data_IF_863296111116
#
_entry.id   IF_863296111116
#
_cell.length_a   1.000
_cell.length_b   1.000
_cell.length_c   1.000
_cell.angle_alpha   90.00
_cell.angle_beta   90.00
_cell.angle_gamma   90.00
#
_symmetry.space_group_name_H-M   'P 1'
#
loop_
_entity.id
_entity.type
_entity.pdbx_description
1 polymer ?
#
# COMPACT_ATOMS: atom_id res chain seq x y z
N UNK A 1 -17.74 1.80 6.89
CA UNK A 1 -16.72 1.52 7.83
C UNK A 1 -16.36 2.84 8.14
N UNK A 2 -16.62 3.60 8.72
CA UNK A 2 -16.03 5.34 9.02
C UNK A 2 -16.97 6.05 10.08
N UNK A 3 -16.19 4.84 11.46
CA UNK A 3 -16.03 5.28 12.47
C UNK A 3 -15.33 5.17 13.09
N UNK A 4 -14.83 5.62 13.98
CA UNK A 4 -13.66 6.34 14.63
C UNK A 4 -12.68 6.56 14.02
N UNK A 5 -12.42 8.13 13.00
CA UNK A 5 -11.47 8.84 12.30
C UNK A 5 -10.06 7.73 11.96
N UNK A 6 -10.19 6.68 11.51
CA UNK A 6 -9.23 5.58 10.81
C UNK A 6 -9.16 5.44 9.75
N UNK A 7 -7.85 5.40 9.40
CA UNK A 7 -8.09 5.30 7.83
C UNK A 7 -7.37 4.05 7.46
N UNK A 8 -8.20 3.12 6.84
CA UNK A 8 -7.73 1.68 6.22
C UNK A 8 -6.90 1.95 5.22
N UNK A 9 -5.66 1.03 4.93
CA UNK A 9 -4.71 1.14 4.44
C UNK A 9 -4.60 -0.66 3.65
N UNK A 10 -4.21 -0.88 2.31
CA UNK A 10 -3.58 -1.74 1.69
C UNK A 10 -2.27 -2.26 2.41
N UNK A 11 -1.80 -3.48 2.88
CA UNK A 11 -0.37 -4.06 3.07
C UNK A 11 0.19 -5.36 2.54
N UNK A 12 -0.24 -5.58 0.91
CA UNK A 12 -0.02 -6.54 0.52
C UNK A 12 -1.12 -7.93 0.74
N UNK A 13 -1.19 -8.55 -0.12
CA UNK A 13 -1.95 -9.89 -0.03
C UNK A 13 -2.00 -10.96 1.10
N UNK A 14 -0.71 -11.47 0.75
CA UNK A 14 0.38 -12.67 1.33
C UNK A 14 1.17 -12.20 2.26
N UNK A 15 1.94 -10.98 2.70
CA UNK A 15 2.45 -10.18 3.38
C UNK A 15 3.96 -10.64 2.71
N UNK A 16 4.49 -10.43 1.49
CA UNK A 16 5.55 -10.99 1.44
C UNK A 16 6.92 -10.08 1.29
N UNK A 17 7.68 -10.12 1.13
CA UNK A 17 8.70 -9.30 1.05
C UNK A 17 9.02 -9.11 -0.67
N UNK A 18 7.97 -7.35 -0.57
CA UNK A 18 8.17 -7.16 -2.03
C UNK A 18 9.65 -7.18 -3.48
N UNK A 19 10.69 -6.76 -2.65
CA UNK A 19 12.04 -7.18 -3.38
C UNK A 19 12.61 -8.40 -3.87
N UNK A 20 11.45 -9.49 -3.81
CA UNK A 20 12.44 -10.53 -3.53
C UNK A 20 11.17 -11.45 -4.49
N UNK A 21 9.91 -10.53 -4.95
CA UNK A 21 9.61 -10.73 -6.12
C UNK A 21 9.69 -9.97 -7.41
N UNK A 22 9.01 -10.75 -8.53
CA UNK A 22 9.16 -9.69 -9.99
C UNK A 22 8.25 -8.88 -9.87
N UNK A 23 8.34 -8.12 -10.63
CA UNK A 23 7.74 -6.68 -11.14
C UNK A 23 6.22 -7.18 -11.34
N UNK A 24 5.61 -8.38 -11.74
CA UNK A 24 4.38 -8.82 -11.79
C UNK A 24 3.92 -9.19 -10.39
N UNK A 25 4.46 -9.84 -9.57
CA UNK A 25 4.09 -10.36 -8.56
C UNK A 25 3.75 -9.03 -7.71
N UNK A 26 4.82 -8.05 -7.50
CA UNK A 26 4.57 -7.08 -6.95
C UNK A 26 3.33 -6.28 -7.30
N UNK A 27 3.02 -6.63 -8.73
CA UNK A 27 2.11 -5.56 -9.13
C UNK A 27 0.51 -6.07 -8.56
N UNK A 28 0.36 -7.55 -8.88
CA UNK A 28 -0.56 -8.38 -7.89
C UNK A 28 -0.78 -8.12 -6.83
N UNK A 29 0.00 -8.18 -6.10
CA UNK A 29 -0.05 -8.49 -4.48
C UNK A 29 -0.13 -6.77 -3.91
N UNK A 30 0.13 -6.08 -5.07
CA UNK A 30 -0.24 -4.16 -4.24
C UNK A 30 -1.55 -3.84 -5.08
N UNK A 31 -2.15 -4.42 -6.04
CA UNK A 31 -3.21 -4.20 -7.15
C UNK A 31 -4.34 -4.74 -5.86
N UNK A 32 -4.23 -5.84 -5.87
CA UNK A 32 -5.06 -7.09 -5.50
C UNK A 32 -5.53 -6.19 -3.53
N UNK A 33 -4.21 -6.29 -3.04
CA UNK A 33 -4.74 -6.10 -1.58
C UNK A 33 -5.48 -4.48 -1.98
N UNK A 34 -5.15 -3.43 -2.45
CA UNK A 34 -5.95 -2.05 -2.54
C UNK A 34 -7.24 -2.30 -2.73
N UNK A 35 -7.79 -3.02 -3.80
CA UNK A 35 -8.76 -3.36 -4.52
C UNK A 35 -9.60 -3.68 -3.67
N UNK A 36 -8.89 -4.77 -2.66
CA UNK A 36 -10.10 -5.52 -1.52
C UNK A 36 -10.35 -4.77 0.08
N UNK A 37 -9.18 -3.85 0.03
CA UNK A 37 -9.53 -3.03 1.19
C UNK A 37 -10.44 -1.59 0.07
N UNK A 38 -10.53 -1.21 -1.10
CA UNK A 38 -11.31 -0.32 -1.44
C UNK A 38 -12.95 -1.05 -1.28
N UNK A 39 -13.10 -2.47 -1.84
CA UNK A 39 -14.71 -2.86 -1.63
C UNK A 39 -15.10 -3.17 -0.43
N UNK A 40 -14.16 -3.45 0.51
CA UNK A 40 -14.32 -3.56 2.04
C UNK A 40 -15.10 -2.07 2.93
N UNK A 41 -14.39 -0.93 2.33
CA UNK A 41 -14.66 0.36 3.04
C UNK A 41 -15.77 1.29 2.04
N UNK A 42 -15.44 0.77 1.06
CA UNK A 42 -16.83 1.23 0.03
C UNK A 42 -16.05 2.20 -0.28
N UNK A 43 -14.30 3.11 -0.20
CA UNK A 43 -13.39 4.22 -0.60
C UNK A 43 -13.07 3.65 -2.04
N UNK A 44 -13.01 4.79 -2.91
CA UNK A 44 -12.52 5.44 -4.34
C UNK A 44 -11.37 4.57 -4.07
N UNK A 45 -10.37 5.07 -3.33
CA UNK A 45 -8.70 4.79 -3.00
C UNK A 45 -8.28 4.37 -1.88
N UNK A 46 -7.75 3.64 -1.37
CA UNK A 46 -6.87 3.43 -0.17
C UNK A 46 -5.74 3.38 0.16
N UNK A 47 -4.55 4.05 1.28
CA UNK A 47 -3.42 4.37 1.18
C UNK A 47 -2.62 2.61 1.04
N UNK A 48 -1.78 2.42 0.62
CA UNK A 48 -0.68 1.36 1.16
C UNK A 48 0.73 1.30 1.49
N UNK A 49 1.05 0.18 2.46
CA UNK A 49 2.06 -0.03 3.30
C UNK A 49 2.91 -1.23 2.96
N UNK A 50 4.57 -0.82 2.86
CA UNK A 50 4.68 -2.13 2.74
C UNK A 50 5.40 -2.95 3.86
N UNK A 51 5.17 -4.33 3.74
CA UNK A 51 5.17 -5.32 4.66
C UNK A 51 6.46 -5.27 5.53
N UNK A 52 6.99 -4.84 5.04
CA UNK A 52 8.73 -4.99 5.74
C UNK A 52 9.65 -3.32 5.25
N UNK A 53 9.48 -3.10 4.51
CA UNK A 53 9.87 -1.78 4.07
C UNK A 53 9.87 -2.17 2.14
N UNK A 54 9.93 -0.53 1.37
CA UNK A 54 10.07 -0.21 -0.15
C UNK A 54 11.47 -0.55 -0.58
N UNK A 55 12.63 -1.27 0.27
CA UNK A 55 13.91 -0.71 0.05
C UNK A 55 13.90 -2.31 -1.42
N UNK A 56 15.15 -1.30 -2.42
CA UNK A 56 14.97 -2.33 -3.67
C UNK A 56 13.80 -2.69 -4.68
N UNK A 57 12.48 -2.29 -3.88
CA UNK A 57 11.64 -1.78 -4.96
C UNK A 57 11.32 -0.37 -5.92
N UNK A 58 11.41 -0.82 -7.26
CA UNK A 58 11.73 0.19 -8.27
C UNK A 58 10.88 1.67 -8.42
N UNK A 59 11.18 2.53 -8.14
CA UNK A 59 10.31 3.90 -7.96
C UNK A 59 9.55 4.45 -9.37
N UNK A 60 10.26 3.86 -10.10
CA UNK A 60 9.61 4.57 -11.51
C UNK A 60 8.50 3.33 -11.50
N UNK A 61 8.80 1.86 -11.66
CA UNK A 61 8.04 0.90 -11.17
C UNK A 61 6.38 1.43 -10.37
N UNK A 62 6.24 1.77 -9.44
CA UNK A 62 5.42 2.27 -8.33
C UNK A 62 4.94 3.33 -8.97
N UNK A 63 5.50 4.29 -9.39
CA UNK A 63 4.91 5.77 -9.94
C UNK A 63 4.17 5.53 -11.16
N UNK A 64 4.22 4.35 -12.09
CA UNK A 64 3.75 3.88 -13.14
C UNK A 64 2.24 2.87 -12.53
N UNK A 65 2.32 2.30 -11.73
CA UNK A 65 1.66 1.34 -10.94
C UNK A 65 0.65 2.38 -10.62
N UNK A 66 0.73 3.32 -10.15
CA UNK A 66 -0.39 4.18 -9.35
C UNK A 66 -1.09 5.41 -10.47
N UNK A 67 -0.12 5.45 -11.15
CA UNK A 67 -0.81 6.17 -12.81
C UNK A 67 -2.44 5.16 -13.16
N UNK A 68 -1.56 4.04 -12.94
CA UNK A 68 -3.04 2.88 -13.75
C UNK A 68 -3.87 2.44 -13.10
N UNK A 69 -3.82 2.71 -12.18
CA UNK A 69 -4.87 2.02 -10.84
C UNK A 69 -4.82 3.32 -9.60
N UNK A 70 -6.18 3.81 -10.35
CA UNK A 70 -6.50 4.72 -9.51
C UNK A 70 -6.77 4.98 -7.75
N UNK A 71 -7.21 3.37 -7.61
CA UNK A 71 -7.52 2.70 -6.28
C UNK A 71 -6.37 2.55 -5.54
N UNK A 72 -5.26 3.07 -6.01
CA UNK A 72 -3.91 3.00 -4.53
C UNK A 72 -3.49 4.63 -4.67
N UNK A 73 -3.69 4.32 -3.60
CA UNK A 73 -3.53 6.14 -2.62
C UNK A 73 -2.08 5.85 -2.21
N UNK A 74 -1.75 7.38 -1.63
CA UNK A 74 -0.88 7.33 -1.03
C UNK A 74 0.38 5.93 -0.69
N UNK A 75 1.45 5.95 -0.76
CA UNK A 75 2.62 4.85 -0.45
C UNK A 75 3.41 5.05 0.75
N UNK A 76 3.43 4.39 1.55
CA UNK A 76 4.04 4.69 3.22
C UNK A 76 5.26 3.62 3.20
N UNK A 77 6.33 3.80 3.42
CA UNK A 77 7.55 3.22 3.69
C UNK A 77 7.94 3.29 4.98
N UNK A 78 7.95 1.55 5.82
CA UNK A 78 8.69 2.05 7.42
C UNK A 78 9.82 2.46 7.54
N UNK A 79 10.60 2.67 7.00
CA UNK A 79 11.95 3.14 7.08
C UNK A 79 12.24 4.75 7.45
N UNK A 80 12.81 5.14 8.07
CA UNK A 80 13.37 6.28 8.36
C UNK A 80 12.76 7.70 7.53
N UNK A 81 12.35 8.74 7.93
CA UNK A 81 12.08 9.90 7.02
C UNK A 81 13.27 10.11 6.43
N UNK A 82 13.01 10.19 5.07
CA UNK A 82 13.74 10.47 3.72
C UNK A 82 12.89 10.91 2.73
N UNK A 83 12.85 12.53 2.69
CA UNK A 83 12.65 12.77 1.44
C UNK A 83 12.82 11.88 0.28
N UNK A 84 11.35 11.59 -0.10
CA UNK A 84 11.32 10.52 -1.10
C UNK A 84 10.35 11.41 -1.98
N UNK A 85 9.86 10.62 -3.83
CA UNK A 85 8.46 11.43 -4.36
C UNK A 85 7.74 11.98 -3.68
N UNK A 86 7.35 12.83 -4.25
CA UNK A 86 6.02 13.61 -2.91
C UNK A 86 5.37 13.13 -2.96
N UNK A 87 4.60 11.32 -3.30
CA UNK A 87 3.81 10.17 -3.38
C UNK A 87 3.73 9.45 -2.58
N UNK A 88 5.14 9.44 -1.83
CA UNK A 88 5.74 8.48 -0.56
C UNK A 88 5.74 9.60 0.51
N UNK A 89 4.91 8.80 1.24
CA UNK A 89 5.07 9.31 2.69
C UNK A 89 5.67 8.62 3.92
N UNK A 90 6.40 9.18 4.80
CA UNK A 90 7.05 8.34 5.93
C UNK A 90 6.63 8.67 7.18
N UNK A 91 6.30 8.04 8.20
CA UNK A 91 5.09 8.06 8.95
C UNK A 91 5.70 9.43 10.28
N UNK A 92 5.24 10.07 9.93
CA UNK A 92 5.78 11.53 11.61
C UNK A 92 3.98 12.42 11.31
N UNK A 93 3.27 11.63 10.77
CA UNK A 93 2.08 12.82 10.32
C UNK A 93 0.53 12.09 10.65
N UNK A 94 0.58 10.77 10.65
CA UNK A 94 -1.14 10.08 10.18
C UNK A 94 -1.30 9.74 11.87
N UNK A 95 -2.41 10.16 12.38
CA UNK A 95 -3.07 9.79 13.53
C UNK A 95 -4.19 8.65 13.14
N UNK A 96 -3.92 7.04 13.21
CA UNK A 96 -4.06 5.94 12.88
C UNK A 96 -4.34 5.62 11.59
N UNK A 97 -3.11 5.22 11.10
CA UNK A 97 -3.27 3.90 9.78
C UNK A 97 -3.72 2.36 10.06
N UNK A 98 -4.84 1.91 10.32
CA UNK A 98 -5.27 0.57 10.41
C UNK A 98 -4.85 -0.45 8.67
N UNK A 99 -3.91 -1.14 9.13
CA UNK A 99 -3.16 -2.10 7.98
C UNK A 99 -4.04 -3.37 7.63
N UNK A 100 -4.75 -3.16 6.91
CA UNK A 100 -5.17 -4.90 6.57
C UNK A 100 -5.04 -5.40 5.93
N UNK A 101 -3.84 -6.32 5.70
CA UNK A 101 -4.08 -8.10 4.65
C UNK A 101 -4.79 -8.52 4.54
N UNK A 102 -5.29 -8.47 3.27
CA UNK A 102 -6.31 -9.67 2.61
C UNK A 102 -5.87 -10.98 3.13
N UNK A 103 -5.72 -11.48 4.07
CA UNK A 103 -5.78 -12.76 4.07
C UNK A 103 -6.99 -13.75 3.55
N UNK A 104 -7.13 -14.30 2.32
CA UNK A 104 -7.93 -15.38 1.65
C UNK A 104 -7.65 -15.89 2.41
N UNK A 105 -8.09 -16.66 3.46
CA UNK A 105 -8.35 -18.47 3.88
C UNK A 105 -9.45 -18.88 2.83
N UNK A 106 -9.27 -19.76 2.05
CA UNK A 106 -9.82 -20.65 1.20
C UNK A 106 -9.85 -21.94 2.05
#
# INVERSE_FOLDING_TARGET
MQEDGFVFGAHTRSHPKLNTLSQTEQAAEIIESCKIICEITGNDQVPFAFPFSGNGVDRDFLAGLRAQHPHIGPIFDTQKLRRDRPFIQTESGLTGLCLVSAQNKI
#
